data_IF_674150473900
#
_entry.id   IF_674150473900
#
_cell.length_a   1.000
_cell.length_b   1.000
_cell.length_c   1.000
_cell.angle_alpha   90.00
_cell.angle_beta   90.00
_cell.angle_gamma   90.00
#
_symmetry.space_group_name_H-M   'P 1'
#
loop_
_entity.id
_entity.type
_entity.pdbx_description
1 polymer ?
#
# COMPACT_ATOMS: atom_id res chain seq x y z
N UNK A 1 -19.30 -26.79 26.10
CA UNK A 1 -18.70 -25.57 25.89
C UNK A 1 -17.40 -25.91 24.54
N UNK A 2 -18.10 -24.85 23.52
CA UNK A 2 -17.80 -24.55 22.43
C UNK A 2 -16.70 -23.44 22.37
N UNK A 3 -15.16 -23.57 22.58
CA UNK A 3 -14.39 -22.40 22.46
C UNK A 3 -14.42 -21.61 21.29
N UNK A 4 -15.65 -20.55 21.57
CA UNK A 4 -15.92 -19.15 20.57
C UNK A 4 -14.62 -18.45 21.17
N UNK A 5 -14.21 -17.74 19.97
CA UNK A 5 -13.64 -16.70 19.39
C UNK A 5 -12.41 -16.13 20.66
N UNK A 6 -10.94 -16.30 20.50
CA UNK A 6 -9.97 -15.27 20.64
C UNK A 6 -10.46 -15.03 18.94
N UNK A 7 -10.65 -13.91 18.61
CA UNK A 7 -10.27 -12.99 17.33
C UNK A 7 -9.05 -13.31 16.76
N UNK A 8 -8.86 -13.60 15.62
CA UNK A 8 -7.67 -13.56 15.17
C UNK A 8 -6.91 -12.40 15.29
N UNK A 9 -5.91 -11.74 16.00
CA UNK A 9 -5.42 -10.80 16.57
C UNK A 9 -4.21 -10.66 15.89
N UNK A 10 -3.33 -9.11 15.71
CA UNK A 10 -2.02 -9.28 14.62
C UNK A 10 -0.85 -8.70 16.33
N UNK A 11 0.09 -9.19 16.37
CA UNK A 11 1.18 -8.50 17.44
C UNK A 11 1.83 -7.25 16.76
N UNK A 12 2.29 -6.86 17.59
CA UNK A 12 3.77 -5.62 17.16
C UNK A 12 4.54 -6.36 16.61
N UNK A 13 5.35 -6.34 15.88
CA UNK A 13 6.40 -6.72 15.35
C UNK A 13 7.31 -5.80 15.54
N UNK A 14 7.25 -4.11 15.16
CA UNK A 14 8.21 -2.92 15.36
C UNK A 14 7.67 -2.37 16.10
N UNK A 15 7.68 -1.79 16.93
CA UNK A 15 6.49 -0.72 18.00
C UNK A 15 7.61 0.43 17.78
N UNK A 16 7.60 1.20 16.45
CA UNK A 16 8.02 2.55 15.62
C UNK A 16 7.13 3.71 16.11
N UNK A 17 5.54 3.40 16.48
CA UNK A 17 4.71 5.12 16.09
C UNK A 17 4.81 6.04 15.45
N UNK A 18 4.80 5.51 14.11
CA UNK A 18 4.85 6.59 13.13
C UNK A 18 3.62 7.36 12.89
N UNK A 19 3.67 8.19 12.36
CA UNK A 19 3.11 9.58 12.22
C UNK A 19 1.82 8.99 11.10
N UNK A 20 2.51 8.57 9.97
CA UNK A 20 1.38 7.81 9.19
C UNK A 20 2.28 6.86 8.29
N UNK A 21 2.63 5.62 8.63
CA UNK A 21 3.11 4.68 8.59
C UNK A 21 2.35 3.89 7.53
N UNK A 22 2.99 3.77 6.03
CA UNK A 22 2.37 2.85 4.70
C UNK A 22 3.47 2.42 3.93
N UNK A 23 3.17 2.12 3.05
CA UNK A 23 3.63 1.44 1.67
C UNK A 23 4.87 0.30 1.99
N UNK A 24 3.90 -0.53 3.08
CA UNK A 24 4.94 -2.07 3.10
C UNK A 24 4.98 -2.33 2.15
N UNK A 25 6.41 -3.10 2.04
CA UNK A 25 7.16 -3.57 0.67
C UNK A 25 8.01 -4.73 0.90
N UNK A 26 7.78 -6.14 0.68
CA UNK A 26 8.81 -6.99 1.49
C UNK A 26 9.82 -7.76 0.35
N UNK A 27 11.10 -7.40 0.59
CA UNK A 27 11.99 -7.92 -0.31
C UNK A 27 12.69 -9.07 0.44
N UNK A 28 12.55 -10.30 -0.53
CA UNK A 28 12.92 -11.82 0.37
C UNK A 28 14.20 -12.02 0.08
N UNK A 29 14.85 -11.24 -1.02
CA UNK A 29 16.58 -11.75 -0.94
C UNK A 29 17.14 -10.90 0.00
N UNK A 30 16.39 -9.91 0.72
CA UNK A 30 16.84 -9.18 2.23
C UNK A 30 16.32 -9.82 3.63
N UNK A 31 15.15 -10.58 3.48
CA UNK A 31 14.44 -11.44 4.40
C UNK A 31 13.95 -10.05 5.12
N UNK A 32 13.32 -8.83 4.45
CA UNK A 32 12.88 -7.82 5.06
C UNK A 32 11.77 -6.90 4.19
N UNK A 33 11.11 -6.01 5.90
CA UNK A 33 10.10 -5.34 5.12
C UNK A 33 10.14 -3.76 5.42
N UNK A 34 9.99 -3.05 4.18
CA UNK A 34 10.40 -1.61 4.13
C UNK A 34 8.85 -1.47 4.06
N UNK A 35 8.76 0.19 4.48
CA UNK A 35 7.65 0.84 4.56
C UNK A 35 7.78 2.21 4.74
N UNK A 36 7.06 3.29 5.10
CA UNK A 36 7.09 4.65 5.10
C UNK A 36 6.60 4.76 6.10
N UNK A 37 7.07 6.33 6.86
CA UNK A 37 6.34 7.30 7.37
C UNK A 37 6.00 8.93 6.44
N UNK A 38 4.72 9.01 6.11
CA UNK A 38 4.98 9.62 4.86
C UNK A 38 4.81 11.31 5.50
N UNK A 39 4.44 11.27 6.58
CA UNK A 39 4.75 12.67 7.22
C UNK A 39 5.45 12.66 8.02
N UNK A 40 6.04 11.90 8.70
CA UNK A 40 7.45 11.65 9.05
C UNK A 40 9.04 11.90 8.26
N UNK A 41 8.65 11.45 6.97
CA UNK A 41 9.40 12.12 5.60
C UNK A 41 10.76 10.62 5.93
N UNK A 42 9.94 9.61 6.32
CA UNK A 42 11.17 8.71 6.15
C UNK A 42 10.77 7.50 5.10
N UNK A 43 11.83 6.76 5.01
CA UNK A 43 11.89 5.08 4.57
C UNK A 43 12.51 4.29 5.67
N UNK A 44 11.78 3.61 6.30
CA UNK A 44 12.19 2.28 6.82
C UNK A 44 12.36 1.01 6.29
N UNK A 45 13.44 0.45 6.92
CA UNK A 45 13.49 -0.99 7.04
C UNK A 45 13.50 -2.22 7.80
N UNK A 46 13.12 -2.95 8.06
CA UNK A 46 12.98 -3.94 9.46
C UNK A 46 13.07 -5.30 9.11
N UNK A 47 13.89 -5.94 9.61
CA UNK A 47 14.16 -7.39 9.80
C UNK A 47 13.44 -7.92 10.62
N UNK A 48 12.44 -8.90 10.29
CA UNK A 48 11.84 -10.02 11.29
C UNK A 48 12.90 -10.66 11.90
N UNK A 49 12.63 -10.73 13.30
CA UNK A 49 13.45 -12.49 14.44
C UNK A 49 14.62 -11.94 14.22
N UNK A 50 15.22 -10.68 13.74
CA UNK A 50 16.78 -9.92 14.34
C UNK A 50 16.32 -8.81 14.92
N UNK A 51 15.42 -8.33 14.92
CA UNK A 51 14.49 -6.92 15.48
C UNK A 51 15.74 -5.93 14.75
N UNK A 52 16.58 -5.90 13.77
CA UNK A 52 17.18 -4.89 12.90
C UNK A 52 16.51 -4.02 12.34
N UNK A 53 16.24 -2.45 12.80
CA UNK A 53 16.03 -1.53 12.44
C UNK A 53 16.77 -0.08 11.29
N UNK A 54 16.84 -0.06 10.03
CA UNK A 54 16.94 1.45 9.54
C UNK A 54 16.06 2.34 9.21
N UNK A 55 16.06 3.39 8.86
CA UNK A 55 15.53 4.46 7.74
C UNK A 55 16.47 5.38 7.53
N UNK A 56 16.30 5.94 6.78
CA UNK A 56 16.44 7.35 5.75
C UNK A 56 15.25 8.02 5.76
N UNK A 57 16.02 9.54 5.81
CA UNK A 57 15.26 10.69 5.61
C UNK A 57 14.74 11.01 4.10
N UNK A 58 13.64 11.14 3.63
CA UNK A 58 13.01 11.59 2.47
C UNK A 58 13.04 12.89 2.28
N UNK A 59 13.07 13.76 1.25
CA UNK A 59 13.52 15.18 0.70
C UNK A 59 11.96 15.51 0.95
N UNK A 60 10.77 14.64 0.82
CA UNK A 60 9.48 15.18 1.11
C UNK A 60 8.40 14.00 1.90
N UNK A 61 7.13 14.29 1.63
CA UNK A 61 6.43 13.21 1.78
C UNK A 61 6.00 12.36 0.85
N UNK A 62 7.10 11.21 1.33
CA UNK A 62 7.61 9.53 0.68
C UNK A 62 5.76 8.37 0.93
N UNK A 63 5.42 8.71 -0.19
CA UNK A 63 4.62 7.85 0.32
C UNK A 63 4.18 6.19 -0.22
N UNK A 64 5.36 5.59 -0.97
CA UNK A 64 5.42 4.17 -1.50
C UNK A 64 6.48 4.04 -1.83
N UNK A 65 6.71 2.90 -1.76
CA UNK A 65 8.00 2.21 -2.61
C UNK A 65 7.62 1.06 -3.84
N UNK A 66 7.87 1.52 -4.59
CA UNK A 66 7.77 0.63 -6.14
C UNK A 66 9.54 -0.31 -6.07
N UNK A 67 9.29 -1.42 -5.92
CA UNK A 67 10.66 -2.05 -6.18
C UNK A 67 11.06 -1.88 -7.85
N UNK A 68 12.79 -2.09 -8.22
CA UNK A 68 12.78 -1.74 -9.22
C UNK A 68 13.74 -3.24 -9.26
N UNK A 69 14.16 -3.73 -10.66
CA UNK A 69 14.64 -5.08 -10.55
C UNK A 69 16.33 -4.37 -10.09
N UNK A 70 17.06 -3.28 -10.58
CA UNK A 70 18.23 -2.84 -10.28
C UNK A 70 18.44 -3.08 -8.50
N UNK A 71 17.49 -3.72 -7.39
CA UNK A 71 17.96 -3.06 -6.38
C UNK A 71 16.99 -1.85 -5.67
N UNK A 72 17.05 -0.69 -6.63
CA UNK A 72 16.74 0.37 -5.95
C UNK A 72 15.21 0.23 -6.10
N UNK A 73 14.55 1.72 -6.02
CA UNK A 73 12.38 1.83 -5.45
C UNK A 73 12.32 3.21 -6.48
N UNK A 74 11.33 2.74 -6.98
CA UNK A 74 10.68 4.13 -7.53
C UNK A 74 9.79 4.87 -6.18
N UNK A 75 10.26 5.97 -5.50
CA UNK A 75 9.67 6.39 -4.33
C UNK A 75 8.67 7.46 -4.91
N UNK A 76 7.34 7.51 -4.58
CA UNK A 76 6.34 8.19 -4.90
C UNK A 76 6.38 10.07 -3.32
N UNK A 77 6.75 10.87 -4.52
CA UNK A 77 7.01 12.14 -2.97
C UNK A 77 5.97 12.95 -4.07
N UNK A 78 5.79 14.45 -3.50
CA UNK A 78 4.48 14.99 -3.75
C UNK A 78 4.48 15.61 -5.30
N UNK A 79 5.62 15.80 -5.90
CA UNK A 79 5.48 16.45 -7.03
C UNK A 79 6.03 14.95 -8.14
N UNK A 80 6.26 14.51 -7.72
CA UNK A 80 6.74 13.13 -8.83
C UNK A 80 7.09 11.76 -8.29
N UNK A 81 7.93 11.05 -8.90
CA UNK A 81 8.64 9.74 -8.50
C UNK A 81 9.98 10.26 -8.29
N UNK A 82 10.68 9.24 -7.81
CA UNK A 82 12.40 9.39 -7.48
C UNK A 82 12.37 7.95 -7.24
N UNK A 83 13.69 8.07 -7.77
CA UNK A 83 14.42 6.73 -7.59
C UNK A 83 15.57 7.03 -6.28
N UNK A 84 15.02 5.77 -5.29
CA UNK A 84 15.60 5.81 -3.82
C UNK A 84 16.36 4.65 -4.40
N UNK A 85 17.97 4.98 -3.76
CA UNK A 85 18.57 4.26 -4.00
C UNK A 85 19.39 4.12 -2.21
N UNK A 86 18.97 2.71 -1.53
CA UNK A 86 19.39 2.48 0.14
C UNK A 86 20.78 2.42 0.20
N UNK A 87 21.82 2.30 -0.84
CA UNK A 87 23.10 1.76 -0.49
C UNK A 87 23.43 3.77 -0.58
N UNK A 88 23.70 4.24 -1.28
CA UNK A 88 23.93 5.37 -1.57
C UNK A 88 23.21 6.55 -0.99
N UNK A 89 22.30 6.34 -0.33
CA UNK A 89 21.02 7.15 0.60
C UNK A 89 20.63 7.82 -0.28
N UNK A 90 20.31 8.22 -1.30
CA UNK A 90 20.01 9.56 -2.18
C UNK A 90 18.60 8.87 -3.17
N UNK A 91 18.12 10.15 -3.42
CA UNK A 91 16.41 10.16 -3.81
C UNK A 91 17.07 11.47 -5.24
N UNK A 92 16.81 10.77 -6.41
CA UNK A 92 16.87 11.65 -7.58
C UNK A 92 15.81 11.53 -8.62
N UNK A 93 15.05 12.54 -8.70
CA UNK A 93 13.89 12.90 -9.28
C UNK A 93 13.73 12.18 -11.07
N UNK A 94 12.91 11.26 -11.19
CA UNK A 94 13.04 10.82 -12.24
C UNK A 94 11.83 10.90 -13.09
N UNK A 95 10.51 11.12 -12.82
CA UNK A 95 9.31 11.96 -13.45
C UNK A 95 8.92 12.90 -12.84
N UNK A 96 8.07 14.16 -13.57
CA UNK A 96 7.16 14.79 -12.43
C UNK A 96 5.76 14.33 -12.62
N UNK A 97 5.13 14.06 -11.73
CA UNK A 97 3.70 13.95 -11.84
C UNK A 97 2.42 14.54 -11.44
N UNK A 98 1.64 15.53 -11.79
CA UNK A 98 0.75 16.46 -11.91
C UNK A 98 1.05 17.80 -11.56
N UNK A 99 2.05 18.19 -12.21
CA UNK A 99 3.23 19.48 -11.71
C UNK A 99 1.87 20.96 -11.99
N UNK A 100 0.59 20.37 -12.88
CA UNK A 100 -0.01 21.44 -12.57
C UNK A 100 -1.30 21.68 -11.47
N UNK A 101 -1.37 20.51 -10.90
CA UNK A 101 -1.78 20.63 -9.36
C UNK A 101 -0.98 20.23 -8.40
N UNK A 102 -0.61 21.64 -7.45
CA UNK A 102 0.13 21.31 -6.68
C UNK A 102 -0.19 21.37 -5.16
N UNK A 103 -1.60 21.39 -5.07
CA UNK A 103 -2.90 20.76 -4.08
C UNK A 103 -2.60 19.52 -4.10
N UNK A 104 -2.24 18.42 -4.93
CA UNK A 104 -2.30 17.07 -5.11
C UNK A 104 -1.02 16.25 -4.56
N UNK A 105 -0.98 15.33 -4.12
CA UNK A 105 0.31 14.57 -3.66
C UNK A 105 0.11 13.13 -4.02
N UNK A 106 1.28 12.13 -4.31
CA UNK A 106 0.46 10.49 -4.48
C UNK A 106 0.73 10.26 -3.14
N UNK A 107 -0.06 9.01 -2.84
CA UNK A 107 -0.48 8.35 -2.53
C UNK A 107 0.06 6.87 -2.33
N UNK A 108 -0.57 5.73 -2.30
CA UNK A 108 -0.46 4.63 -2.45
C UNK A 108 -0.26 3.70 -3.98
N UNK A 109 0.72 2.81 -3.95
CA UNK A 109 1.12 1.98 -5.12
C UNK A 109 1.65 0.75 -4.84
N UNK A 110 1.92 0.05 -5.97
CA UNK A 110 2.19 -1.67 -5.98
C UNK A 110 2.39 -1.53 -7.22
N UNK A 111 3.14 -2.94 -7.52
CA UNK A 111 3.87 -3.25 -9.19
C UNK A 111 3.43 -4.52 -8.90
N UNK A 112 2.71 -4.44 -10.37
CA UNK A 112 1.70 -5.90 -10.81
C UNK A 112 2.95 -6.63 -11.65
N UNK A 113 2.13 -7.84 -12.44
CA UNK A 113 3.03 -9.24 -13.22
C UNK A 113 3.70 -8.85 -13.89
N UNK A 114 3.70 -7.80 -14.50
CA UNK A 114 4.13 -7.27 -15.77
C UNK A 114 5.08 -6.33 -15.77
N UNK A 115 5.97 -5.92 -14.37
CA UNK A 115 6.57 -5.14 -14.14
C UNK A 115 6.10 -3.57 -13.93
N UNK A 116 4.93 -3.18 -13.84
CA UNK A 116 3.83 -2.01 -14.16
C UNK A 116 4.00 -1.44 -12.97
N UNK A 117 4.39 -0.19 -12.57
CA UNK A 117 4.33 0.31 -11.20
C UNK A 117 2.81 1.41 -11.61
N UNK A 118 1.90 0.59 -10.39
CA UNK A 118 0.30 1.84 -10.41
C UNK A 118 0.69 2.06 -9.05
N UNK A 119 -0.44 3.21 -9.16
CA UNK A 119 -0.45 4.57 -8.04
C UNK A 119 -1.63 5.06 -7.98
N UNK A 120 -2.25 5.61 -6.58
CA UNK A 120 -2.77 6.86 -6.92
C UNK A 120 -2.37 7.98 -6.32
N UNK A 121 -3.31 9.68 -6.96
CA UNK A 121 -2.59 10.74 -6.19
C UNK A 121 -4.05 10.99 -4.90
N UNK A 122 -4.12 11.90 -4.54
CA UNK A 122 -5.20 12.62 -4.14
C UNK A 122 -5.20 14.18 -3.66
N UNK A 123 -6.23 14.95 -2.95
CA UNK A 123 -5.73 15.99 -2.68
C UNK A 123 -5.18 16.12 -1.16
N UNK A 124 -4.44 16.69 -0.94
CA UNK A 124 -3.39 16.46 0.29
C UNK A 124 -4.16 17.24 1.48
N UNK A 125 -5.61 18.28 1.24
CA UNK A 125 -6.27 18.12 2.42
C UNK A 125 -7.86 17.19 2.25
N UNK A 126 -7.74 16.67 1.40
CA UNK A 126 -8.76 15.10 1.72
C UNK A 126 -10.23 15.70 1.08
N UNK A 127 -9.82 17.39 0.70
CA UNK A 127 -11.09 17.65 1.08
C UNK A 127 -11.87 17.77 -0.81
N UNK A 128 -11.08 17.64 -1.80
CA UNK A 128 -11.59 17.93 -3.69
C UNK A 128 -11.64 16.09 -3.79
N UNK A 129 -12.62 15.98 -4.82
CA UNK A 129 -11.79 14.96 -5.43
C UNK A 129 -11.34 14.68 -6.59
N UNK A 130 -9.49 15.23 -6.77
CA UNK A 130 -9.08 15.61 -7.50
C UNK A 130 -7.93 14.70 -7.96
N UNK A 131 -8.10 13.66 -6.99
CA UNK A 131 -6.89 12.41 -7.54
C UNK A 131 -7.34 11.71 -8.04
N UNK A 132 -6.09 10.73 -9.16
CA UNK A 132 -6.22 10.06 -9.83
C UNK A 132 -5.46 8.27 -9.86
N UNK A 133 -5.80 8.03 -10.57
CA UNK A 133 -4.95 6.52 -10.90
C UNK A 133 -4.29 6.61 -12.06
N UNK A 134 -3.06 6.30 -11.58
CA UNK A 134 -1.94 6.18 -13.04
C UNK A 134 -0.80 4.80 -12.59
N UNK A 135 -0.51 4.60 -14.05
CA UNK A 135 0.62 3.25 -14.18
C UNK A 135 2.28 3.91 -14.84
N UNK A 136 3.12 3.38 -14.20
CA UNK A 136 4.29 3.75 -14.55
C UNK A 136 5.07 2.61 -15.33
N UNK A 137 5.66 2.47 -16.46
CA UNK A 137 6.60 1.32 -17.01
C UNK A 137 7.98 2.12 -17.51
N UNK A 138 9.25 1.19 -17.61
CA UNK A 138 10.29 1.75 -18.15
C UNK A 138 10.25 0.94 -20.07
N UNK A 139 10.57 2.19 -20.72
CA UNK A 139 11.01 2.24 -21.96
C UNK A 139 12.26 2.52 -22.14
N UNK A 140 12.96 1.99 -23.64
CA UNK A 140 14.41 2.88 -24.13
C UNK A 140 14.42 4.23 -24.10
N UNK A 141 13.89 4.94 -23.36
CA UNK A 141 13.56 6.62 -23.55
C UNK A 141 13.48 6.76 -21.47
N UNK A 142 13.61 5.58 -21.17
CA UNK A 142 13.43 5.99 -19.43
C UNK A 142 11.57 5.62 -19.21
N UNK A 143 11.46 6.14 -17.95
CA UNK A 143 10.28 6.25 -17.66
C UNK A 143 9.10 6.70 -18.58
N UNK A 144 7.69 6.27 -18.25
CA UNK A 144 6.35 6.62 -19.20
C UNK A 144 5.63 6.38 -18.35
N UNK A 145 4.48 7.64 -17.96
CA UNK A 145 3.36 7.77 -17.32
C UNK A 145 2.08 7.68 -18.10
N UNK A 146 1.51 6.82 -17.24
CA UNK A 146 -0.19 6.97 -18.04
C UNK A 146 -1.04 6.81 -16.95
N UNK A 147 -2.02 7.92 -17.36
CA UNK A 147 -3.04 8.11 -16.66
C UNK A 147 -4.35 7.28 -17.23
N UNK A 148 -5.29 6.56 -16.06
CA UNK A 148 -6.24 5.65 -16.40
C UNK A 148 -7.33 5.97 -15.59
N UNK A 149 -7.40 6.42 -14.55
CA UNK A 149 -8.87 7.01 -13.72
C UNK A 149 -9.12 8.85 -12.96
N UNK A 150 -10.17 9.04 -12.72
CA UNK A 150 -9.66 10.26 -11.77
C UNK A 150 -11.15 10.36 -10.96
N UNK A 151 -11.46 11.09 -9.87
CA UNK A 151 -12.41 11.68 -9.22
C UNK A 151 -12.68 10.79 -7.81
N UNK A 152 -11.23 10.76 -7.65
CA UNK A 152 -10.69 10.17 -5.89
C UNK A 152 -10.86 11.41 -5.20
N UNK A 153 -11.46 10.88 -4.21
CA UNK A 153 -10.50 12.24 -3.20
C UNK A 153 -9.20 11.58 -2.33
N UNK A 154 -9.60 10.42 -1.88
CA UNK A 154 -7.97 9.48 -1.47
C UNK A 154 -7.75 8.60 -2.13
N UNK A 155 -7.24 8.40 -2.99
CA UNK A 155 -6.80 7.26 -3.74
C UNK A 155 -6.16 5.92 -3.31
N UNK A 156 -6.64 4.87 -2.69
CA UNK A 156 -5.82 4.07 -2.15
C UNK A 156 -5.76 2.39 -2.60
N UNK A 157 -5.22 1.71 -2.61
CA UNK A 157 -4.34 0.98 -3.69
C UNK A 157 -3.88 1.47 -4.68
N UNK A 158 -3.27 0.40 -5.70
CA UNK A 158 -3.78 -0.36 -6.00
C UNK A 158 -3.61 -1.95 -5.70
N UNK A 159 -4.19 -3.13 -6.12
CA UNK A 159 -3.66 -3.98 -6.15
C UNK A 159 -4.54 -5.00 -7.31
N UNK A 160 -3.50 -6.14 -7.84
CA UNK A 160 -3.87 -6.61 -9.03
C UNK A 160 -4.21 -8.15 -8.94
N UNK A 161 -4.98 -8.92 -9.68
CA UNK A 161 -5.14 -9.83 -9.30
C UNK A 161 -4.30 -10.84 -9.68
N UNK A 162 -4.21 -12.84 -9.20
CA UNK A 162 -3.16 -12.56 -9.71
C UNK A 162 -2.76 -13.35 -10.89
N UNK A 163 -4.03 -13.22 -11.88
CA UNK A 163 -3.62 -13.85 -13.16
C UNK A 163 -3.74 -12.18 -13.99
N UNK A 164 -3.31 -11.29 -13.40
CA UNK A 164 -3.39 -9.50 -13.90
C UNK A 164 -4.31 -9.29 -14.44
N UNK A 165 -6.05 -9.72 -14.82
CA UNK A 165 -6.61 -9.25 -15.13
C UNK A 165 -7.77 -8.38 -15.08
N UNK A 166 -7.92 -8.26 -13.23
CA UNK A 166 -8.01 -7.17 -12.35
C UNK A 166 -7.93 -6.34 -11.72
N UNK A 167 -7.94 -5.05 -11.60
CA UNK A 167 -6.81 -4.20 -11.00
C UNK A 167 -8.03 -3.11 -9.97
N UNK A 168 -8.16 -3.22 -8.53
CA UNK A 168 -8.85 -2.88 -7.74
C UNK A 168 -7.95 -1.44 -7.11
N UNK A 169 -8.70 -0.62 -6.86
CA UNK A 169 -8.77 0.89 -6.41
C UNK A 169 -9.70 1.02 -5.60
N UNK A 170 -9.38 2.10 -4.27
CA UNK A 170 -9.98 2.45 -3.43
C UNK A 170 -10.22 4.32 -3.25
N UNK A 171 -11.67 4.06 -3.27
CA UNK A 171 -11.65 6.02 -2.53
C UNK A 171 -12.52 5.73 -1.22
N UNK A 172 -11.57 6.53 -0.22
CA UNK A 172 -11.42 5.86 0.87
C UNK A 172 -12.53 6.46 1.65
N UNK A 173 -12.72 7.86 1.41
CA UNK A 173 -13.59 8.68 1.75
C UNK A 173 -15.15 8.17 1.62
N UNK A 174 -15.45 7.97 0.68
CA UNK A 174 -16.50 7.06 -0.15
C UNK A 174 -17.07 5.71 0.33
N UNK A 175 -16.09 4.96 1.31
CA UNK A 175 -16.02 3.89 1.57
C UNK A 175 -15.86 2.63 0.36
N UNK A 176 -15.35 2.76 -0.44
CA UNK A 176 -15.60 2.06 -1.83
C UNK A 176 -14.16 1.21 -2.26
N UNK A 177 -14.56 0.06 -2.46
CA UNK A 177 -13.45 -0.47 -3.18
C UNK A 177 -13.85 -0.32 -4.89
N UNK A 178 -13.68 0.04 -5.73
CA UNK A 178 -13.61 -0.48 -7.40
C UNK A 178 -12.82 -1.46 -7.54
N UNK A 179 -13.37 -2.24 -8.46
CA UNK A 179 -12.39 -3.16 -9.85
C UNK A 179 -12.70 -2.52 -11.04
N UNK A 180 -11.72 -2.83 -11.91
CA UNK A 180 -11.41 -2.34 -13.27
C UNK A 180 -11.48 -3.80 -13.87
N UNK A 181 -11.58 -4.46 -15.20
CA UNK A 181 -10.86 -4.54 -16.07
C UNK A 181 -9.73 -4.40 -16.73
N UNK A 182 -9.15 -5.55 -15.95
CA UNK A 182 -7.19 -4.72 -17.16
C UNK A 182 -6.47 -5.73 -17.82
N UNK A 183 -6.86 -4.97 -18.97
CA UNK A 183 -5.89 -5.70 -20.38
C UNK A 183 -4.43 -5.85 -19.86
N UNK A 184 -3.45 -6.72 -20.96
CA UNK A 184 -2.88 -6.78 -21.51
C UNK A 184 -1.70 -5.98 -21.69
N UNK A 185 -2.33 -5.19 -21.89
CA UNK A 185 -1.22 -3.55 -23.03
C UNK A 185 -1.47 -2.40 -21.29
N UNK A 186 -2.60 -2.61 -20.06
CA UNK A 186 -2.65 -2.03 -19.25
C UNK A 186 -3.76 -1.12 -19.29
N UNK A 187 -4.47 -1.21 -20.03
CA UNK A 187 -5.50 -0.35 -20.32
C UNK A 187 -6.82 -0.96 -19.03
N UNK A 188 -7.39 0.08 -18.73
CA UNK A 188 -8.44 0.12 -17.73
C UNK A 188 -9.64 -0.17 -18.30
N UNK A 189 -10.66 -0.55 -17.73
CA UNK A 189 -12.20 -0.49 -18.53
C UNK A 189 -12.67 -1.24 -17.60
N UNK A 190 -14.48 -1.00 -17.80
CA UNK A 190 -15.67 -1.80 -16.81
C UNK A 190 -15.60 -1.35 -15.48
N UNK A 191 -14.97 0.38 -15.25
CA UNK A 191 -15.45 0.69 -13.03
C UNK A 191 -15.99 -0.37 -12.64
N UNK A 192 -16.51 -0.94 -11.50
CA UNK A 192 -17.33 -1.25 -11.31
C UNK A 192 -17.36 -1.03 -9.50
N UNK A 193 -18.19 -0.88 -8.44
CA UNK A 193 -17.95 -1.44 -7.27
C UNK A 193 -17.86 -3.05 -6.76
N UNK A 194 -16.82 -3.10 -6.55
CA UNK A 194 -16.24 -4.23 -5.35
C UNK A 194 -16.81 -4.58 -4.42
N UNK A 195 -16.76 -3.78 -3.83
CA UNK A 195 -17.26 -3.61 -1.87
C UNK A 195 -17.39 -2.11 -2.09
N UNK A 196 -18.53 -1.75 -0.90
CA UNK A 196 -18.85 -0.66 -0.18
C UNK A 196 -19.09 -0.89 1.04
N UNK A 197 -17.94 -0.36 2.03
CA UNK A 197 -17.78 -0.56 3.20
C UNK A 197 -19.07 0.66 4.02
N UNK A 198 -19.78 -0.51 4.86
CA UNK A 198 -20.12 0.32 5.45
C UNK A 198 -19.59 1.18 7.19
N UNK A 199 -19.76 2.60 7.74
CA UNK A 199 -18.52 3.83 8.29
C UNK A 199 -18.34 3.08 9.56
N UNK A 200 -19.17 2.34 9.94
CA UNK A 200 -19.15 1.29 11.06
C UNK A 200 -17.91 0.59 11.31
N UNK A 201 -17.73 -0.01 10.21
CA UNK A 201 -16.35 -1.12 9.54
C UNK A 201 -14.88 0.02 9.47
N UNK A 202 -15.02 1.34 9.49
CA UNK A 202 -13.83 1.96 9.28
C UNK A 202 -13.86 2.17 7.59
N UNK A 203 -12.90 2.52 7.28
CA UNK A 203 -12.62 3.38 5.58
C UNK A 203 -11.70 2.35 4.71
N UNK A 204 -11.73 2.02 3.63
CA UNK A 204 -11.24 1.61 3.36
C UNK A 204 -9.55 1.93 2.74
N UNK A 205 -8.86 1.34 3.30
CA UNK A 205 -7.46 2.10 2.42
C UNK A 205 -6.71 0.75 1.77
N UNK A 206 -5.05 0.88 2.23
CA UNK A 206 -4.39 -0.31 1.10
C UNK A 206 -5.16 -1.35 1.12
N UNK A 207 -4.80 -2.09 -0.31
CA UNK A 207 -5.42 -3.32 -0.34
C UNK A 207 -4.18 -4.12 -1.34
N UNK A 208 -4.44 -5.24 -1.05
CA UNK A 208 -3.02 -6.44 -1.90
C UNK A 208 -4.28 -7.61 -1.84
N UNK A 209 -4.12 -8.40 -3.25
CA UNK A 209 -4.51 -9.84 -3.42
C UNK A 209 -3.91 -10.88 -2.57
N UNK A 210 -4.48 -11.79 -2.48
CA UNK A 210 -3.67 -13.33 -2.55
C UNK A 210 -3.48 -14.26 -3.26
N UNK A 211 -3.18 -15.34 -3.21
CA UNK A 211 -2.88 -16.28 -4.38
C UNK A 211 -4.07 -17.14 -4.52
N UNK A 212 -5.33 -16.91 -4.25
CA UNK A 212 -6.72 -17.31 -4.59
C UNK A 212 -7.34 -16.04 -5.30
N UNK A 213 -6.97 -15.37 -4.75
CA UNK A 213 -7.79 -14.45 -5.64
C UNK A 213 -8.25 -13.21 -4.57
N UNK A 214 -8.52 -13.40 -3.90
CA UNK A 214 -9.05 -12.62 -2.42
C UNK A 214 -8.07 -11.20 -2.03
N UNK A 215 -9.34 -10.27 -1.76
CA UNK A 215 -8.27 -9.14 -1.55
C UNK A 215 -8.60 -8.67 0.11
N UNK A 216 -7.42 -7.98 0.39
CA UNK A 216 -7.13 -7.61 2.15
C UNK A 216 -7.03 -6.53 2.16
N UNK A 217 -8.05 -5.92 2.91
CA UNK A 217 -8.17 -4.28 3.24
C UNK A 217 -7.78 -4.05 4.15
N UNK A 218 -6.86 -2.87 4.08
CA UNK A 218 -6.71 -2.58 5.88
C UNK A 218 -7.68 -1.61 5.73
N UNK A 219 -8.55 -0.88 7.26
CA UNK A 219 -9.37 -0.46 6.95
C UNK A 219 -8.74 0.65 8.51
N UNK A 220 -8.54 2.23 8.02
CA UNK A 220 -8.96 3.18 8.40
C UNK A 220 -10.09 3.36 9.68
N UNK A 221 -9.38 4.17 10.67
CA UNK A 221 -10.70 4.13 11.78
C UNK A 221 -11.53 2.84 11.89
N UNK A 222 -10.74 1.78 10.90
CA UNK A 222 -11.18 0.48 11.55
C UNK A 222 -11.01 -0.62 12.54
N UNK A 223 -9.42 -0.19 12.67
CA UNK A 223 -8.55 -1.46 13.79
C UNK A 223 -8.73 -2.90 13.00
N UNK A 224 -8.93 -3.13 11.63
CA UNK A 224 -8.85 -4.44 11.61
C UNK A 224 -7.94 -4.83 10.05
N UNK A 225 -7.60 -5.64 9.51
CA UNK A 225 -7.51 -6.19 8.33
C UNK A 225 -8.56 -7.36 7.94
N UNK A 226 -9.43 -6.74 6.84
CA UNK A 226 -10.45 -7.78 6.29
C UNK A 226 -10.21 -8.45 4.98
N UNK A 227 -10.54 -9.24 5.07
CA UNK A 227 -10.72 -10.16 3.79
C UNK A 227 -11.63 -10.48 3.05
N UNK A 228 -11.80 -10.24 1.82
CA UNK A 228 -13.03 -10.12 0.82
C UNK A 228 -12.21 -11.41 -0.63
N UNK A 229 -13.39 -12.08 -0.33
CA UNK A 229 -13.46 -13.25 -1.90
C UNK A 229 -13.78 -12.53 -3.48
N UNK A 230 -13.22 -12.95 -4.04
CA UNK A 230 -13.22 -12.46 -5.66
C UNK A 230 -14.50 -11.76 -6.21
N UNK A 231 -15.63 -12.47 -5.44
CA UNK A 231 -17.38 -11.98 -5.54
C UNK A 231 -17.39 -10.58 -4.57
N UNK A 232 -16.46 -10.01 -3.69
CA UNK A 232 -16.51 -8.96 -2.67
C UNK A 232 -17.42 -9.36 -1.53
N UNK A 233 -17.47 -10.48 -0.86
CA UNK A 233 -17.63 -11.18 0.37
C UNK A 233 -16.83 -11.40 1.20
N UNK A 234 -17.23 -10.24 2.52
CA UNK A 234 -16.06 -10.42 3.91
C UNK A 234 -16.18 -12.19 4.43
N UNK A 235 -14.90 -12.65 3.72
CA UNK A 235 -14.79 -14.38 4.41
C UNK A 235 -14.13 -14.20 5.95
N UNK A 236 -13.08 -12.85 5.88
CA UNK A 236 -12.51 -13.12 7.55
C UNK A 236 -12.48 -11.92 7.99
N UNK A 237 -11.56 -10.91 8.86
CA UNK A 237 -10.90 -10.34 9.44
C UNK A 237 -10.14 -10.35 10.95
N UNK A 238 -9.02 -9.49 10.90
CA UNK A 238 -8.28 -9.72 11.40
C UNK A 238 -8.16 -8.59 12.48
N UNK A 239 -8.14 -8.63 14.12
CA UNK A 239 -8.03 -7.36 14.52
C UNK A 239 -6.57 -6.90 14.59
N UNK A 240 -6.30 -6.18 14.78
CA UNK A 240 -5.22 -4.95 14.63
C UNK A 240 -5.09 -4.04 15.86
N UNK A 241 -3.99 -4.02 16.85
CA UNK A 241 -3.87 -3.48 18.28
C UNK A 241 -3.57 -1.69 17.30
N UNK A 242 -4.18 -0.89 16.47
CA UNK A 242 -3.96 0.42 16.17
C UNK A 242 -5.33 0.44 15.58
N UNK A 243 -5.87 1.62 15.91
CA UNK A 243 -7.06 2.20 15.03
C UNK A 243 -7.50 2.20 13.82
N UNK A 244 -6.20 3.29 13.25
CA UNK A 244 -6.07 3.46 12.07
C UNK A 244 -5.05 2.63 10.98
N UNK A 245 -5.29 1.27 10.83
CA UNK A 245 -4.94 0.61 9.70
C UNK A 245 -4.64 1.30 8.39
N UNK A 246 -3.12 0.86 8.36
CA UNK A 246 -3.17 1.94 6.64
C UNK A 246 -3.06 0.64 5.65
N UNK A 247 -1.70 0.09 5.82
CA UNK A 247 -1.41 -1.46 4.31
C UNK A 247 -1.59 -2.47 4.84
N UNK A 248 -1.48 -3.53 4.13
CA UNK A 248 -0.69 -4.94 4.22
C UNK A 248 0.31 -5.38 3.29
N UNK A 249 0.88 -5.96 3.29
CA UNK A 249 1.89 -6.80 2.66
C UNK A 249 2.36 -8.18 3.28
N UNK A 250 2.29 -9.59 2.62
CA UNK A 250 2.92 -10.34 2.61
C UNK A 250 4.32 -10.62 2.23
N UNK A 251 4.68 -11.72 3.65
CA UNK A 251 6.05 -12.24 3.56
C UNK A 251 6.30 -13.34 3.96
N UNK A 252 8.02 -13.36 4.30
CA UNK A 252 8.44 -14.54 4.42
C UNK A 252 8.48 -15.45 3.26
N UNK A 253 9.03 -16.81 3.65
CA UNK A 253 9.11 -17.53 2.49
C UNK A 253 8.09 -18.28 2.33
N UNK A 254 6.92 -18.71 2.57
CA UNK A 254 5.92 -19.37 2.45
C UNK A 254 4.77 -18.30 1.83
N UNK A 255 5.02 -16.52 2.28
CA UNK A 255 4.35 -15.57 2.07
C UNK A 255 2.96 -15.53 2.66
N UNK A 256 2.91 -16.01 3.74
CA UNK A 256 1.81 -16.20 4.86
C UNK A 256 2.04 -15.25 6.14
N UNK A 257 2.84 -14.51 5.90
CA UNK A 257 2.90 -13.58 7.30
C UNK A 257 3.09 -12.10 6.52
N UNK A 258 1.43 -11.50 7.57
CA UNK A 258 1.08 -10.28 7.25
C UNK A 258 1.96 -9.43 7.72
N UNK A 259 2.33 -8.46 7.32
CA UNK A 259 2.81 -6.96 7.80
C UNK A 259 1.91 -6.36 7.53
N UNK A 260 1.32 -5.29 8.45
CA UNK A 260 0.52 -4.75 8.47
C UNK A 260 1.05 -3.11 9.23
N UNK A 261 1.14 -2.00 8.37
CA UNK A 261 1.47 -0.54 8.79
C UNK A 261 0.08 0.03 9.50
N UNK A 262 0.07 0.96 10.25
CA UNK A 262 -0.66 1.89 10.58
C UNK A 262 -0.52 2.99 11.13
N UNK A 263 -0.64 3.84 11.54
CA UNK A 263 -0.81 5.73 11.89
C UNK A 263 -1.82 6.06 12.95
N UNK A 264 -0.81 7.31 13.83
CA UNK A 264 -1.47 7.98 14.44
C UNK A 264 -2.09 9.16 14.37
N UNK A 265 -1.73 9.80 12.75
CA UNK A 265 -2.48 10.67 12.26
C UNK A 265 -3.94 10.82 12.68
N UNK A 266 -4.42 12.16 12.88
CA UNK A 266 -5.89 12.22 13.56
C UNK A 266 -6.09 12.02 15.13
N UNK A 267 -5.63 11.23 15.72
CA UNK A 267 -6.23 10.07 16.48
C UNK A 267 -5.64 10.79 18.32
N UNK A 268 -6.65 11.26 18.86
CA UNK A 268 -6.75 11.90 20.15
C UNK A 268 -6.18 10.48 20.85
N UNK A 269 -5.83 11.56 21.58
CA UNK A 269 -4.80 10.67 23.38
C UNK A 269 -5.65 10.36 24.14
N UNK A 270 -6.82 10.04 24.10
CA UNK A 270 -8.42 9.06 24.42
C UNK A 270 -7.73 7.66 23.50
N UNK A 271 -7.79 7.86 22.70
CA UNK A 271 -8.14 6.77 21.61
C UNK A 271 -6.03 6.60 21.30
N UNK A 272 -5.51 7.15 21.20
CA UNK A 272 -3.95 6.89 22.09
C UNK A 272 -3.77 5.76 22.97
N UNK A 273 -4.40 6.09 24.09
CA UNK A 273 -4.45 5.68 25.21
C UNK A 273 -4.86 4.06 25.41
N UNK A 274 -5.77 4.13 24.44
CA UNK A 274 -6.65 2.88 24.46
C UNK A 274 -5.48 1.65 22.70
N UNK A 275 -5.18 2.70 21.86
CA UNK A 275 -4.30 1.94 21.00
C UNK A 275 -2.78 2.61 21.07
N UNK A 276 -2.13 2.04 22.20
CA UNK A 276 -0.70 3.13 22.58
C UNK A 276 0.27 2.35 21.21
N UNK A 277 0.25 1.80 20.56
CA UNK A 277 0.84 0.90 19.35
C UNK A 277 0.29 1.66 18.14
N UNK A 278 -0.45 2.47 17.91
CA UNK A 278 -1.06 3.18 16.73
C UNK A 278 0.52 3.47 16.02
N UNK A 279 0.37 3.60 14.84
CA UNK A 279 1.85 3.90 14.05
C UNK A 279 2.96 2.92 13.86
N UNK A 280 2.57 1.98 14.81
CA UNK A 280 3.56 0.64 14.55
C UNK A 280 3.28 -0.45 13.28
N UNK A 281 4.36 -0.99 13.42
CA UNK A 281 4.12 -2.24 12.58
C UNK A 281 3.90 -3.69 13.14
N UNK A 282 3.06 -3.98 12.67
CA UNK A 282 2.08 -5.56 12.72
C UNK A 282 1.98 -6.14 12.65
N UNK A 283 2.15 -7.95 12.73
CA UNK A 283 2.19 -9.19 12.17
C UNK A 283 1.17 -9.73 12.36
N UNK A 284 0.48 -10.76 11.66
CA UNK A 284 -0.09 -11.83 12.41
C UNK A 284 0.31 -13.09 10.90
N UNK A 285 -0.47 -14.25 10.82
CA UNK A 285 -0.20 -15.30 10.01
C UNK A 285 -1.62 -15.54 9.44
N UNK A 286 -1.65 -15.13 7.73
CA UNK A 286 -3.04 -15.64 7.33
C UNK A 286 -3.09 -17.06 6.49
N UNK A 287 -3.94 -17.39 6.68
CA UNK A 287 -4.50 -18.97 5.89
C UNK A 287 -4.01 -19.05 4.50
N UNK A 288 -4.00 -18.12 3.68
CA UNK A 288 -3.88 -18.20 2.33
C UNK A 288 -2.22 -17.14 2.00
N UNK A 289 -1.68 -17.97 1.22
CA UNK A 289 -0.23 -16.96 1.06
C UNK A 289 -0.49 -15.66 -0.43
N UNK A 290 0.27 -14.71 0.05
CA UNK A 290 -0.04 -13.80 -0.88
C UNK A 290 0.82 -13.83 -2.46
N UNK A 291 0.75 -12.49 -3.27
CA UNK A 291 1.57 -13.38 -4.31
C UNK A 291 2.93 -12.51 -3.86
N UNK A 292 4.06 -13.16 -4.92
CA UNK A 292 5.26 -12.57 -4.94
C UNK A 292 5.21 -11.38 -5.34
N UNK A 293 6.34 -10.63 -4.11
CA UNK A 293 6.68 -9.12 -4.73
C UNK A 293 7.33 -8.37 -6.07
N UNK A 294 6.08 -8.65 -6.77
CA UNK A 294 6.97 -7.94 -8.20
C UNK A 294 7.78 -6.53 -8.21
N UNK A 295 8.83 -6.59 -9.12
CA UNK A 295 9.81 -5.53 -9.14
C UNK A 295 9.10 -4.64 -10.60
N UNK A 296 9.53 -3.24 -11.20
CA UNK A 296 9.78 -2.71 -11.69
C UNK A 296 10.45 -2.92 -13.03
N UNK A 297 10.43 -3.78 -14.00
CA UNK A 297 10.97 -4.58 -15.33
C UNK A 297 11.60 -3.15 -15.91
N UNK A 298 13.12 -3.11 -15.87
CA UNK A 298 14.01 -2.26 -17.04
C UNK A 298 14.11 -2.77 -18.35
N UNK A 299 13.95 -1.90 -19.07
CA UNK A 299 14.02 -2.46 -20.38
C UNK A 299 15.74 -1.46 -20.38
N UNK A 300 16.48 -2.42 -20.79
CA UNK A 300 18.05 -2.07 -21.26
C UNK A 300 17.91 -1.71 -22.11
N UNK A 301 18.85 -0.16 -22.88
CA UNK A 301 19.57 0.50 -23.98
C UNK A 301 20.02 -0.76 -24.09
N UNK A 302 19.47 -1.19 -25.70
CA UNK A 302 20.60 -1.86 -26.91
C UNK A 302 21.64 -0.86 -26.73
#
# INVERSE_FOLDING_TARGET
MSDLNSEPCASCAYDIRADLGEGPVWISSENAIYFVDINGRKVHRFTPGLGEAHHWVAPGKVAFLLPVEDGTFLAGLPDGLYRFDPQASSFEKELDVEADKPGNRLNDGCVDLHGRGWFGTMDDSEEAPSGSLYSVHHTAEGFVLRHHDTGYTVANGPAVSPDGKLLYACDTPNGVIYRFDLSADGALSNKRIFVNLPEDKGYPDGVVSDSEGNIWCSTWNGAHVRCFTPDGVERASFAVPAMNVTKVAFGGDDRKTAYVTSARQGLSDAVLARYPQSGSLFTFRADKAGLPQHRIALVKAD
#
